data_IF_259786949821
#
_entry.id   IF_259786949821
#
_cell.length_a   1.000
_cell.length_b   1.000
_cell.length_c   1.000
_cell.angle_alpha   90.00
_cell.angle_beta   90.00
_cell.angle_gamma   90.00
#
_symmetry.space_group_name_H-M   'P 1'
#
loop_
_entity.id
_entity.type
_entity.pdbx_description
1 polymer ?
#
# COMPACT_ATOMS: atom_id res chain seq x y z
N UNK A 1 -8.78 9.28 -20.98
CA UNK A 1 -8.89 10.56 -20.49
C UNK A 1 -9.98 10.40 -19.61
N UNK A 2 -9.75 11.06 -18.49
CA UNK A 2 -10.96 10.95 -17.40
C UNK A 2 -12.36 12.11 -17.32
N UNK A 3 -13.35 11.73 -17.42
CA UNK A 3 -14.55 12.78 -17.82
C UNK A 3 -14.88 13.82 -16.43
N UNK A 4 -14.46 14.58 -16.19
CA UNK A 4 -14.74 15.55 -15.51
C UNK A 4 -16.73 15.80 -15.12
N UNK A 5 -16.87 14.94 -14.63
CA UNK A 5 -18.52 15.45 -13.96
C UNK A 5 -19.17 16.48 -13.96
N UNK A 6 -20.05 17.15 -13.93
CA UNK A 6 -20.66 18.48 -13.91
C UNK A 6 -21.39 18.40 -12.48
N UNK A 7 -21.38 19.34 -11.57
CA UNK A 7 -22.83 18.75 -10.33
C UNK A 7 -23.80 18.74 -11.00
N UNK A 8 -24.46 19.42 -12.36
CA UNK A 8 -26.01 18.55 -12.94
C UNK A 8 -25.59 18.25 -13.22
N UNK A 9 -25.01 17.15 -13.69
CA UNK A 9 -25.13 15.30 -13.83
C UNK A 9 -25.29 14.64 -12.98
N UNK A 10 -24.51 15.25 -11.86
CA UNK A 10 -24.08 14.31 -10.51
C UNK A 10 -25.71 14.20 -10.26
N UNK A 11 -26.41 15.43 -10.21
CA UNK A 11 -27.61 15.79 -9.31
C UNK A 11 -29.00 15.00 -10.49
N UNK A 12 -28.71 14.66 -11.49
CA UNK A 12 -29.40 13.63 -12.33
C UNK A 12 -29.52 12.53 -11.79
N UNK A 13 -28.44 11.73 -11.27
CA UNK A 13 -27.93 10.59 -11.05
C UNK A 13 -28.70 10.03 -9.19
N UNK A 14 -28.35 11.14 -8.80
CA UNK A 14 -28.88 10.81 -7.84
C UNK A 14 -30.43 11.16 -7.75
N UNK A 15 -31.15 11.46 -8.24
CA UNK A 15 -32.29 11.77 -8.68
C UNK A 15 -33.14 10.38 -9.09
N UNK A 16 -32.42 9.80 -9.65
CA UNK A 16 -32.75 8.41 -10.49
C UNK A 16 -32.74 6.88 -9.40
N UNK A 17 -32.15 7.31 -8.14
CA UNK A 17 -31.76 6.49 -7.31
C UNK A 17 -33.35 5.99 -6.54
N UNK A 18 -33.15 4.86 -6.55
CA UNK A 18 -34.44 3.72 -5.95
C UNK A 18 -34.36 4.13 -4.74
N UNK A 19 -35.66 4.95 -3.93
CA UNK A 19 -35.88 5.26 -2.89
C UNK A 19 -36.61 4.20 -1.82
N UNK A 20 -36.77 3.11 -1.89
CA UNK A 20 -37.05 2.22 -1.40
C UNK A 20 -35.89 1.36 -0.26
N UNK A 21 -34.65 1.72 -1.25
CA UNK A 21 -33.65 0.89 -0.76
C UNK A 21 -32.58 2.15 0.33
N UNK A 22 -31.98 1.22 1.30
CA UNK A 22 -30.53 2.08 2.06
C UNK A 22 -29.48 2.08 1.04
N UNK A 23 -29.43 3.52 0.39
CA UNK A 23 -27.84 3.53 -0.17
C UNK A 23 -27.28 4.63 0.18
N UNK A 24 -25.92 3.78 0.53
CA UNK A 24 -24.80 4.68 0.87
C UNK A 24 -24.16 5.17 -0.43
N UNK A 25 -23.23 6.74 0.15
CA UNK A 25 -22.65 7.27 -0.95
C UNK A 25 -21.35 6.74 -0.60
N UNK A 26 -20.49 6.40 -1.62
CA UNK A 26 -19.55 5.89 -1.24
C UNK A 26 -18.42 6.11 -2.26
N UNK A 27 -16.81 6.32 -1.73
CA UNK A 27 -15.73 6.34 -2.85
C UNK A 27 -14.80 5.14 -2.34
N UNK A 28 -13.87 5.20 -3.41
CA UNK A 28 -12.24 4.26 -3.64
C UNK A 28 -12.84 3.22 -4.31
N UNK A 29 -12.17 1.87 -4.28
CA UNK A 29 -12.81 0.68 -4.86
C UNK A 29 -13.99 -0.39 -4.39
N UNK A 30 -14.65 -1.18 -5.12
CA UNK A 30 -15.59 -1.84 -4.99
C UNK A 30 -15.40 -2.93 -3.95
N UNK A 31 -14.24 -2.97 -3.67
CA UNK A 31 -13.62 -4.32 -2.64
C UNK A 31 -13.59 -3.90 -1.25
N UNK A 32 -13.11 -1.95 -0.91
CA UNK A 32 -13.06 -1.31 0.31
C UNK A 32 -13.74 0.10 -0.32
N UNK A 33 -14.82 0.00 0.03
CA UNK A 33 -15.72 1.37 -0.20
C UNK A 33 -15.41 2.36 1.20
N UNK A 34 -14.96 3.53 0.91
CA UNK A 34 -15.16 4.84 1.77
C UNK A 34 -16.94 4.49 1.88
N UNK A 35 -17.20 5.19 3.36
CA UNK A 35 -18.57 5.66 3.17
C UNK A 35 -18.55 7.40 3.67
N UNK A 36 -19.20 7.99 2.48
CA UNK A 36 -19.69 9.32 3.22
C UNK A 36 -20.43 9.30 4.61
N UNK A 37 -19.52 10.40 5.79
CA UNK A 37 -19.83 10.53 7.15
C UNK A 37 -20.14 12.07 6.91
N UNK A 38 -19.94 13.07 6.28
CA UNK A 38 -20.08 14.33 6.69
C UNK A 38 -20.29 14.85 5.09
N UNK A 39 -20.98 15.84 4.86
CA UNK A 39 -20.63 16.94 3.70
C UNK A 39 -21.32 18.34 4.35
N UNK A 40 -20.70 19.59 3.48
CA UNK A 40 -20.70 20.93 3.84
C UNK A 40 -20.41 21.36 2.60
N UNK A 41 -21.25 22.42 2.08
CA UNK A 41 -21.35 23.43 1.60
C UNK A 41 -20.64 24.75 1.61
N UNK A 42 -19.48 25.31 1.22
CA UNK A 42 -18.74 26.15 1.53
C UNK A 42 -18.58 27.61 0.48
N UNK A 43 -19.10 28.55 -0.18
CA UNK A 43 -19.11 29.00 -0.92
C UNK A 43 -19.86 28.31 -2.36
N UNK A 44 -18.86 27.90 -3.77
CA UNK A 44 -19.39 27.13 -4.85
C UNK A 44 -18.49 25.66 -4.45
N UNK A 45 -18.07 25.18 -3.54
CA UNK A 45 -17.38 24.09 -3.45
C UNK A 45 -18.08 23.40 -2.28
N UNK A 46 -18.48 22.07 -2.89
CA UNK A 46 -18.62 21.02 -1.78
C UNK A 46 -17.73 20.25 -1.37
N UNK A 47 -17.69 20.15 -0.15
CA UNK A 47 -16.85 19.40 0.63
C UNK A 47 -17.50 18.14 1.32
N UNK A 48 -16.92 17.05 1.08
CA UNK A 48 -17.57 15.81 1.39
C UNK A 48 -16.64 14.76 2.16
N UNK A 49 -16.57 14.59 3.35
CA UNK A 49 -15.73 13.64 4.33
C UNK A 49 -16.63 12.33 4.33
N UNK A 50 -15.30 11.71 3.63
CA UNK A 50 -15.44 10.23 4.18
C UNK A 50 -15.39 9.37 4.88
N UNK A 51 -15.35 8.19 5.37
CA UNK A 51 -14.98 8.00 7.03
C UNK A 51 -13.35 7.05 6.00
N UNK A 52 -12.44 7.21 7.15
CA UNK A 52 -11.45 6.09 6.99
C UNK A 52 -11.94 4.73 6.79
N UNK A 53 -11.21 4.27 5.56
CA UNK A 53 -11.72 2.69 5.94
C UNK A 53 -10.77 2.17 6.91
N UNK A 54 -10.93 0.87 7.32
CA UNK A 54 -10.34 0.47 8.66
C UNK A 54 -8.84 0.54 8.52
N UNK A 55 -8.08 1.31 9.65
CA UNK A 55 -6.16 1.64 9.56
C UNK A 55 -5.74 0.14 9.00
N UNK A 56 -6.05 -0.81 8.74
CA UNK A 56 -5.72 -2.24 8.55
C UNK A 56 -5.26 -2.42 6.80
N UNK A 57 -5.82 -1.04 6.27
CA UNK A 57 -5.21 -1.20 5.08
C UNK A 57 -4.45 0.09 4.36
N UNK A 58 -3.60 1.07 5.06
CA UNK A 58 -2.99 1.32 4.52
C UNK A 58 -1.19 0.92 3.55
N UNK A 59 -1.60 0.76 3.12
CA UNK A 59 -0.54 0.19 2.30
C UNK A 59 0.46 2.53 2.01
N UNK A 60 1.84 2.32 2.23
CA UNK A 60 2.75 2.34 1.70
C UNK A 60 3.88 1.85 2.84
N UNK A 61 3.93 2.49 4.35
CA UNK A 61 4.58 2.49 5.40
C UNK A 61 4.59 0.92 5.71
N UNK A 62 3.45 0.05 5.83
CA UNK A 62 3.19 -0.76 6.39
C UNK A 62 3.10 -2.34 5.65
N UNK A 63 3.42 -2.58 4.40
CA UNK A 63 3.12 -3.58 3.56
C UNK A 63 3.99 -5.02 4.67
N UNK A 64 5.18 -4.47 4.83
CA UNK A 64 5.68 -5.65 5.47
C UNK A 64 6.56 -6.44 4.11
N UNK A 65 6.83 -7.81 4.29
CA UNK A 65 7.14 -8.65 3.69
C UNK A 65 6.33 -9.57 3.37
N UNK A 66 5.78 -9.87 2.52
CA UNK A 66 4.88 -11.13 1.98
C UNK A 66 5.77 -12.22 1.62
N UNK A 67 5.08 -13.48 1.71
CA UNK A 67 5.47 -14.63 1.72
C UNK A 67 6.87 -14.81 1.20
N UNK A 68 6.92 -14.57 -0.33
CA UNK A 68 7.75 -15.08 -1.22
C UNK A 68 9.00 -13.81 -0.92
N UNK A 69 8.77 -12.73 -0.47
CA UNK A 69 10.10 -12.12 0.16
C UNK A 69 10.71 -12.30 1.09
N UNK A 70 9.62 -12.62 1.89
CA UNK A 70 10.30 -13.55 3.37
C UNK A 70 11.12 -15.02 2.69
N UNK A 71 10.39 -15.30 1.72
CA UNK A 71 11.53 -16.61 1.43
C UNK A 71 12.72 -16.32 0.67
N UNK A 72 12.59 -15.51 0.07
CA UNK A 72 13.81 -14.75 -0.71
C UNK A 72 14.97 -14.04 0.58
N UNK A 73 14.38 -13.65 1.38
CA UNK A 73 15.44 -13.34 2.97
C UNK A 73 15.93 -14.40 3.36
N UNK A 74 15.17 -15.42 3.79
CA UNK A 74 15.41 -16.45 4.43
C UNK A 74 16.86 -16.97 3.58
N UNK A 75 16.55 -17.63 2.18
CA UNK A 75 17.48 -17.95 0.90
C UNK A 75 18.87 -17.19 1.16
N UNK A 76 18.55 -15.88 1.16
CA UNK A 76 19.90 -14.76 1.39
C UNK A 76 21.03 -15.82 3.13
N UNK A 77 20.19 -15.13 4.14
CA UNK A 77 20.41 -15.44 5.34
C UNK A 77 21.23 -16.80 5.34
N UNK A 78 20.63 -18.00 4.59
CA UNK A 78 20.77 -19.28 4.42
C UNK A 78 22.81 -19.36 3.54
N UNK A 79 22.40 -18.79 2.78
CA UNK A 79 23.64 -18.96 1.77
C UNK A 79 24.77 -18.18 2.70
N UNK A 80 24.47 -16.82 3.23
CA UNK A 80 25.18 -16.04 4.38
C UNK A 80 26.36 -17.17 5.39
N UNK A 81 25.34 -18.16 5.88
CA UNK A 81 25.67 -18.93 7.16
C UNK A 81 26.63 -19.91 6.48
N UNK A 82 25.92 -20.64 5.24
CA UNK A 82 26.82 -21.45 4.49
C UNK A 82 27.47 -21.28 3.82
N UNK A 83 28.26 -19.92 3.64
CA UNK A 83 29.37 -19.71 2.74
C UNK A 83 30.74 -19.85 3.81
N UNK A 84 31.63 -20.54 3.23
CA UNK A 84 32.88 -21.01 4.08
C UNK A 84 33.51 -19.66 3.59
N UNK A 85 33.14 -18.65 5.14
CA UNK A 85 33.53 -17.58 5.54
C UNK A 85 34.24 -17.32 6.38
N UNK A 86 34.95 -16.16 7.43
CA UNK A 86 35.22 -16.39 8.82
C UNK A 86 33.94 -16.29 9.09
N UNK A 87 33.69 -15.74 10.68
CA UNK A 87 32.66 -15.06 11.54
C UNK A 87 32.49 -13.61 11.73
N UNK A 88 33.29 -13.28 11.46
CA UNK A 88 33.26 -11.60 11.28
C UNK A 88 32.59 -11.26 9.72
N UNK A 89 33.03 -12.46 8.59
CA UNK A 89 32.42 -11.71 7.31
C UNK A 89 31.20 -11.95 7.45
N UNK A 90 30.46 -12.89 8.02
CA UNK A 90 29.28 -13.25 7.92
C UNK A 90 28.72 -12.41 8.77
N UNK A 91 28.81 -12.05 9.78
CA UNK A 91 28.39 -10.17 10.88
C UNK A 91 28.13 -9.56 9.93
N UNK A 92 29.26 -9.27 9.48
CA UNK A 92 29.20 -7.99 8.43
C UNK A 92 28.32 -7.90 7.38
N UNK A 93 28.51 -9.25 6.83
CA UNK A 93 27.45 -8.90 5.91
C UNK A 93 25.62 -9.35 6.60
N UNK A 94 25.53 -10.07 7.15
CA UNK A 94 23.81 -9.79 8.29
C UNK A 94 24.01 -8.62 8.49
N UNK A 95 24.89 -7.51 9.33
CA UNK A 95 24.57 -5.89 9.61
C UNK A 95 24.16 -5.23 8.42
N UNK A 96 25.14 -5.41 7.31
CA UNK A 96 24.29 -4.83 6.10
C UNK A 96 23.55 -4.95 5.07
N UNK A 97 22.63 -6.17 5.38
CA UNK A 97 21.17 -6.17 5.53
C UNK A 97 20.52 -5.85 6.24
N UNK A 98 20.52 -5.97 7.57
CA UNK A 98 19.87 -5.50 8.56
C UNK A 98 20.07 -3.56 8.43
N UNK A 99 20.94 -2.97 8.12
CA UNK A 99 21.22 -1.88 7.54
C UNK A 99 20.27 -0.91 6.62
N UNK A 100 20.65 -1.98 5.26
CA UNK A 100 19.70 -1.60 4.06
C UNK A 100 18.39 -1.89 5.02
N UNK A 101 17.65 -2.88 5.84
CA UNK A 101 16.22 -3.00 5.86
C UNK A 101 15.94 -2.02 7.01
N UNK A 102 16.79 -0.80 7.81
CA UNK A 102 16.22 0.27 8.55
C UNK A 102 16.10 1.18 7.54
N UNK A 103 16.91 1.77 6.73
CA UNK A 103 17.34 3.02 5.95
C UNK A 103 15.95 2.61 5.15
N UNK A 104 15.19 2.11 4.31
CA UNK A 104 14.51 1.43 2.98
C UNK A 104 13.05 0.64 3.60
N UNK A 105 12.29 0.88 2.55
CA UNK A 105 11.13 0.19 2.62
C UNK A 105 11.14 -1.19 1.98
N UNK A 106 10.33 -2.19 2.29
CA UNK A 106 10.42 -3.78 2.08
C UNK A 106 10.48 -3.68 0.53
N UNK A 107 9.79 -2.87 -0.12
CA UNK A 107 9.92 -3.21 -1.69
C UNK A 107 11.22 -2.86 -2.15
N UNK A 108 11.71 -1.47 -1.88
CA UNK A 108 13.29 -1.43 -2.48
C UNK A 108 13.91 -1.99 -2.08
N UNK A 109 14.15 -2.74 -0.66
CA UNK A 109 14.79 -3.85 0.29
C UNK A 109 15.09 -5.08 -1.02
N UNK A 110 13.70 -5.54 -1.14
CA UNK A 110 13.74 -6.70 -2.23
C UNK A 110 14.16 -6.26 -3.84
N UNK A 111 14.14 -5.36 -4.05
CA UNK A 111 14.57 -5.30 -5.81
C UNK A 111 16.19 -4.99 -5.55
N UNK A 112 16.73 -4.53 -4.05
CA UNK A 112 18.32 -4.51 -3.86
C UNK A 112 18.15 -6.12 -4.14
N UNK A 113 17.84 -6.30 -2.98
CA UNK A 113 18.26 -8.55 -2.69
C UNK A 113 18.39 -9.37 -4.38
N UNK A 114 17.10 -8.43 -4.94
CA UNK A 114 17.29 -9.69 -6.44
C UNK A 114 18.56 -9.38 -7.21
N UNK A 115 18.74 -7.67 -6.76
CA UNK A 115 19.78 -7.20 -7.93
C UNK A 115 21.28 -7.56 -7.99
N UNK A 116 21.61 -7.99 -6.28
CA UNK A 116 23.09 -9.05 -5.86
C UNK A 116 22.87 -10.66 -6.48
N UNK A 117 21.76 -10.97 -7.12
CA UNK A 117 21.22 -12.33 -8.03
C UNK A 117 22.01 -12.23 -9.33
N UNK A 118 22.00 -10.77 -9.88
CA UNK A 118 22.11 -10.77 -11.26
C UNK A 118 23.81 -10.24 -11.75
N UNK A 119 24.53 -10.22 -10.89
CA UNK A 119 25.76 -9.19 -11.21
C UNK A 119 26.99 -10.86 -10.55
N UNK A 120 26.84 -11.83 -10.60
CA UNK A 120 27.21 -13.11 -10.30
C UNK A 120 27.03 -14.09 -11.63
#
# INVERSE_FOLDING_TARGET
MQKIVKVSELKDVLNALPIDKDIHIVTGEEWLPEQLVTTSLVDDMLFMQFDNAPEDTQCEEGRGFVQHEVELIRSRFEQIITEPIDAKSKADAILALFLIGHEQSSAEVIEILESVEFER
#
